data_IF_774198976663
#
_entry.id   IF_774198976663
#
_cell.length_a   1.000
_cell.length_b   1.000
_cell.length_c   1.000
_cell.angle_alpha   90.00
_cell.angle_beta   90.00
_cell.angle_gamma   90.00
#
_symmetry.space_group_name_H-M   'P 1'
#
loop_
_entity.id
_entity.type
_entity.pdbx_description
1 polymer ?
#
# COMPACT_ATOMS: atom_id res chain seq x y z
N UNK A 1 -3.17 -15.52 -17.45
CA UNK A 1 -4.37 -15.75 -17.19
C UNK A 1 -5.18 -16.29 -18.64
N UNK A 2 -5.96 -17.16 -18.31
CA UNK A 2 -6.77 -17.89 -19.46
C UNK A 2 -8.45 -17.03 -19.62
N UNK A 3 -8.89 -16.30 -20.79
CA UNK A 3 -9.84 -15.40 -20.84
C UNK A 3 -10.62 -16.63 -20.42
N UNK A 4 -11.95 -17.35 -19.91
CA UNK A 4 -12.90 -18.18 -19.72
C UNK A 4 -14.25 -17.61 -20.44
N UNK A 5 -14.63 -16.91 -20.92
CA UNK A 5 -15.85 -16.49 -21.52
C UNK A 5 -15.44 -15.49 -22.49
N UNK A 6 -16.40 -15.79 -23.65
CA UNK A 6 -16.38 -14.72 -25.13
C UNK A 6 -17.01 -13.63 -24.46
N UNK A 7 -16.46 -12.49 -24.95
CA UNK A 7 -17.50 -11.16 -24.68
C UNK A 7 -17.20 -9.94 -23.70
N UNK A 8 -16.72 -10.18 -22.88
CA UNK A 8 -15.94 -9.31 -21.57
C UNK A 8 -14.64 -9.21 -21.75
N UNK A 9 -13.81 -8.43 -21.59
CA UNK A 9 -12.42 -8.08 -21.23
C UNK A 9 -12.59 -8.20 -19.86
N UNK A 10 -11.80 -8.94 -18.63
CA UNK A 10 -11.00 -8.31 -17.47
C UNK A 10 -10.90 -6.83 -17.67
N UNK A 11 -11.16 -5.94 -16.60
CA UNK A 11 -10.34 -4.84 -16.20
C UNK A 11 -10.53 -4.76 -14.51
N UNK A 12 -9.37 -3.81 -14.24
CA UNK A 12 -9.44 -3.35 -13.19
C UNK A 12 -9.44 -1.99 -13.03
N UNK A 13 -9.43 -0.81 -12.40
CA UNK A 13 -9.34 0.30 -11.82
C UNK A 13 -9.09 0.74 -10.64
N UNK A 14 -8.22 1.61 -10.71
CA UNK A 14 -7.88 2.07 -8.81
C UNK A 14 -9.38 3.24 -8.85
N UNK A 15 -9.88 3.53 -7.77
CA UNK A 15 -10.90 3.81 -7.14
C UNK A 15 -9.49 5.08 -6.84
N UNK A 16 -9.65 6.32 -7.57
CA UNK A 16 -9.31 7.37 -7.24
C UNK A 16 -9.40 8.24 -5.90
N UNK A 17 -10.30 7.81 -5.40
CA UNK A 17 -10.63 8.61 -3.92
C UNK A 17 -10.30 7.52 -2.73
N UNK A 18 -9.79 6.49 -3.00
CA UNK A 18 -9.88 5.68 -1.88
C UNK A 18 -8.11 5.47 -1.42
N UNK A 19 -7.05 6.40 -1.98
CA UNK A 19 -5.85 6.55 -1.82
C UNK A 19 -5.73 6.63 -1.03
N UNK A 20 -4.94 6.14 -0.29
CA UNK A 20 -4.66 5.85 1.61
C UNK A 20 -3.75 6.03 1.94
N UNK A 21 -3.00 7.02 3.41
CA UNK A 21 -1.89 6.63 3.84
C UNK A 21 -1.54 5.24 4.81
N UNK A 22 -0.61 4.65 5.34
CA UNK A 22 -0.36 4.14 6.20
C UNK A 22 -0.18 4.50 7.65
N UNK A 23 -1.19 4.37 8.84
CA UNK A 23 -0.86 5.31 10.22
C UNK A 23 -0.11 4.58 10.76
N UNK A 24 1.36 4.35 11.27
CA UNK A 24 2.18 3.89 11.77
C UNK A 24 2.14 4.24 13.05
N UNK A 25 1.36 5.69 13.81
CA UNK A 25 1.59 5.93 15.41
C UNK A 25 0.41 5.22 15.69
N UNK A 26 -0.84 5.72 15.16
CA UNK A 26 -2.41 4.79 16.17
C UNK A 26 -2.64 3.45 15.43
N UNK A 27 -2.12 3.23 14.49
CA UNK A 27 -2.36 1.82 14.09
C UNK A 27 -1.18 1.02 13.66
N UNK A 28 -0.20 0.53 14.39
CA UNK A 28 0.59 0.14 13.47
C UNK A 28 0.66 -1.39 13.81
N UNK A 29 0.76 -2.05 12.88
CA UNK A 29 0.56 -3.74 12.84
C UNK A 29 -0.59 -4.16 12.83
N UNK A 30 -1.46 -3.07 12.93
CA UNK A 30 -3.09 -3.35 12.40
C UNK A 30 -3.23 -3.19 10.56
N UNK A 31 -4.42 -4.12 10.80
CA UNK A 31 -4.59 -4.28 8.94
C UNK A 31 -5.64 -2.91 8.45
N UNK A 32 -4.68 -1.87 7.83
CA UNK A 32 -5.20 -0.46 7.80
C UNK A 32 -5.74 -1.00 5.62
N UNK A 33 -6.73 -0.35 5.35
CA UNK A 33 -7.16 -0.43 3.81
C UNK A 33 -6.28 1.08 3.51
N UNK A 34 -5.73 1.13 2.02
CA UNK A 34 -4.98 2.05 1.49
C UNK A 34 -5.53 1.83 -0.02
N UNK A 35 -6.24 1.27 -0.46
CA UNK A 35 -6.34 1.32 -1.81
C UNK A 35 -7.61 0.17 -2.34
N UNK A 36 -8.46 0.79 -3.00
CA UNK A 36 -9.87 0.20 -3.85
C UNK A 36 -10.02 0.02 -5.16
N UNK A 37 -9.97 -1.39 -5.31
CA UNK A 37 -9.99 -1.65 -7.25
C UNK A 37 -11.96 -1.58 -7.53
N UNK A 38 -12.14 -1.13 -8.90
CA UNK A 38 -13.22 -1.72 -9.36
C UNK A 38 -12.81 -2.42 -10.29
N UNK A 39 -12.76 -3.73 -10.01
CA UNK A 39 -12.85 -5.06 -10.61
C UNK A 39 -13.99 -6.08 -11.46
N UNK A 40 -13.92 -6.14 -12.66
CA UNK A 40 -14.84 -6.96 -13.72
C UNK A 40 -14.08 -8.14 -14.15
N UNK A 41 -14.42 -9.87 -14.03
CA UNK A 41 -13.84 -10.82 -14.55
C UNK A 41 -12.51 -11.10 -14.43
N UNK A 42 -12.06 -9.97 -12.99
CA UNK A 42 -10.52 -10.40 -12.22
C UNK A 42 -10.58 -10.18 -11.07
N UNK A 43 -9.84 -10.54 -9.99
CA UNK A 43 -9.73 -10.44 -8.92
C UNK A 43 -8.36 -10.49 -8.54
N UNK A 44 -7.49 -9.35 -8.02
CA UNK A 44 -5.95 -9.26 -7.30
C UNK A 44 -5.93 -10.60 -6.21
N UNK A 45 -4.79 -10.75 -6.36
CA UNK A 45 -4.20 -11.70 -5.30
C UNK A 45 -2.58 -11.84 -5.30
N UNK A 46 -2.10 -10.97 -5.33
CA UNK A 46 -0.65 -10.36 -4.89
C UNK A 46 -0.54 -8.91 -5.09
N UNK A 47 0.30 -8.43 -4.28
CA UNK A 47 0.58 -6.77 -4.49
C UNK A 47 2.10 -7.10 -4.40
N UNK A 48 3.21 -5.99 -5.26
CA UNK A 48 4.95 -5.95 -5.03
C UNK A 48 4.23 -4.12 -4.90
N UNK A 49 5.03 -3.84 -3.65
CA UNK A 49 4.99 -2.16 -3.21
C UNK A 49 6.16 -1.72 -4.42
N UNK A 50 6.97 -2.40 -4.51
CA UNK A 50 8.06 -1.31 -5.60
C UNK A 50 8.76 -0.53 -4.43
N UNK A 51 8.99 0.47 -5.54
CA UNK A 51 9.42 2.00 -4.78
C UNK A 51 8.31 3.54 -5.36
N UNK A 52 8.79 4.47 -4.82
CA UNK A 52 7.93 5.27 -5.14
C UNK A 52 7.24 5.81 -3.70
N UNK A 53 8.03 5.58 -2.79
CA UNK A 53 6.80 5.69 -1.42
C UNK A 53 7.22 6.80 -0.30
N UNK A 54 6.55 7.37 -0.37
CA UNK A 54 6.96 8.86 0.71
C UNK A 54 6.51 8.58 2.28
N UNK A 55 7.14 8.64 3.20
CA UNK A 55 6.78 8.72 4.54
C UNK A 55 7.40 9.90 5.25
N UNK A 56 7.17 9.93 6.52
CA UNK A 56 7.52 11.31 7.54
C UNK A 56 8.09 10.69 9.11
N UNK A 57 9.05 11.01 9.20
CA UNK A 57 9.14 10.92 10.65
C UNK A 57 8.59 11.47 11.71
N UNK A 58 8.11 10.61 12.30
CA UNK A 58 6.92 10.80 13.62
C UNK A 58 7.45 11.85 14.08
N UNK A 59 8.05 11.94 14.84
CA UNK A 59 8.89 12.74 15.86
C UNK A 59 9.04 14.32 15.32
N UNK A 60 10.05 14.29 14.57
CA UNK A 60 10.89 15.00 13.54
C UNK A 60 9.98 16.07 12.37
N UNK A 61 9.16 15.09 12.03
CA UNK A 61 8.62 15.81 10.42
C UNK A 61 9.52 15.42 9.79
N UNK A 62 10.77 14.51 9.15
CA UNK A 62 11.51 14.93 8.52
C UNK A 62 10.75 13.74 6.99
N UNK A 63 11.28 14.32 5.68
CA UNK A 63 10.35 13.80 5.18
C UNK A 63 11.50 12.79 4.56
N UNK A 64 10.54 11.38 4.09
CA UNK A 64 11.68 10.60 3.27
C UNK A 64 10.76 10.10 1.54
N UNK A 65 11.66 10.62 0.71
CA UNK A 65 11.06 10.40 -0.17
C UNK A 65 11.53 9.32 -1.62
N UNK A 66 11.30 9.16 -1.80
CA UNK A 66 11.71 7.52 -3.50
C UNK A 66 11.96 6.45 -2.54
N UNK A 67 11.11 6.03 -1.20
CA UNK A 67 11.67 4.65 -0.29
C UNK A 67 11.22 3.48 -1.64
N UNK A 68 11.76 2.26 -1.88
CA UNK A 68 11.90 1.58 -2.11
C UNK A 68 11.47 0.07 -1.24
N UNK A 69 10.75 0.01 -1.34
CA UNK A 69 10.53 -1.50 -0.83
C UNK A 69 9.64 -3.01 -1.66
N UNK A 70 11.10 -3.17 -2.59
CA UNK A 70 10.65 -3.86 -3.59
C UNK A 70 11.40 -5.39 -2.60
N UNK A 71 12.44 -5.20 -1.63
CA UNK A 71 12.64 -6.45 -0.98
C UNK A 71 11.59 -6.23 0.26
N UNK A 72 10.70 -5.42 0.44
CA UNK A 72 9.60 -5.45 1.21
C UNK A 72 10.44 -4.95 2.65
N UNK A 73 11.40 -4.42 2.54
CA UNK A 73 12.03 -3.84 3.60
C UNK A 73 12.44 -2.59 3.39
N UNK A 74 12.71 -1.29 4.77
CA UNK A 74 13.44 0.09 4.16
C UNK A 74 14.04 0.29 5.33
N UNK A 75 14.91 0.86 5.81
CA UNK A 75 15.70 1.16 6.53
C UNK A 75 16.02 2.75 6.77
N UNK A 76 16.75 3.92 7.45
CA UNK A 76 17.05 4.77 7.14
C UNK A 76 17.46 5.58 8.44
N UNK A 77 17.82 6.64 8.56
CA UNK A 77 18.11 7.12 10.09
C UNK A 77 17.65 9.09 9.71
N UNK A 78 17.04 9.08 10.55
CA UNK A 78 16.17 10.34 11.12
C UNK A 78 17.40 11.39 11.74
N UNK A 79 18.31 12.20 11.18
CA UNK A 79 19.36 12.92 11.70
C UNK A 79 19.07 13.97 12.53
N UNK A 80 17.61 14.58 12.18
CA UNK A 80 16.75 15.36 13.36
C UNK A 80 15.96 15.06 14.31
N UNK A 81 15.43 13.65 14.42
CA UNK A 81 15.43 12.96 15.67
C UNK A 81 16.78 11.96 16.23
N UNK A 82 17.10 11.92 15.58
CA UNK A 82 18.60 11.29 16.38
C UNK A 82 18.47 9.50 16.15
N UNK A 83 17.38 9.01 15.56
CA UNK A 83 16.97 7.78 15.59
C UNK A 83 16.76 6.99 14.27
N UNK A 84 17.31 5.60 14.49
CA UNK A 84 16.75 4.75 13.15
C UNK A 84 15.18 4.55 12.68
N UNK A 85 15.32 4.92 11.20
CA UNK A 85 13.88 4.34 11.19
C UNK A 85 13.70 3.51 10.07
N UNK A 86 12.45 2.67 10.22
CA UNK A 86 12.53 1.42 9.49
C UNK A 86 11.43 0.90 9.15
N UNK A 87 10.53 0.53 8.06
CA UNK A 87 9.51 -0.29 7.49
C UNK A 87 9.90 -1.65 7.00
N UNK A 88 9.53 -2.43 8.08
CA UNK A 88 9.51 -3.62 7.97
C UNK A 88 8.71 -4.54 7.32
N UNK A 89 8.41 -6.15 7.77
CA UNK A 89 7.40 -7.50 7.78
C UNK A 89 6.44 -6.93 7.04
N UNK A 90 6.14 -6.33 5.63
CA UNK A 90 4.82 -5.82 5.15
C UNK A 90 3.91 -7.02 4.57
N UNK A 91 3.34 -7.34 5.44
CA UNK A 91 2.11 -8.27 4.76
C UNK A 91 0.92 -7.36 3.80
N UNK A 92 0.24 -8.20 2.89
CA UNK A 92 -0.84 -7.45 1.99
C UNK A 92 -1.92 -8.59 2.42
N UNK A 93 -3.49 -8.10 1.76
CA UNK A 93 -4.36 -8.85 1.69
C UNK A 93 -5.39 -7.98 1.14
N UNK A 94 -6.03 -8.93 0.01
CA UNK A 94 -7.33 -8.44 -0.31
C UNK A 94 -8.30 -8.58 0.27
N UNK A 95 -9.14 -7.75 0.95
CA UNK A 95 -10.53 -8.29 1.32
C UNK A 95 -11.61 -7.62 0.35
N UNK A 96 -13.07 -8.18 0.20
CA UNK A 96 -14.13 -7.26 -0.48
C UNK A 96 -14.27 -5.84 0.11
N UNK A 97 -14.17 -5.04 -0.74
CA UNK A 97 -14.95 -3.32 0.07
C UNK A 97 -16.43 -3.20 0.29
N UNK A 98 -16.67 -3.40 1.11
CA UNK A 98 -18.16 -3.58 1.80
C UNK A 98 -18.91 -1.65 1.38
N UNK A 99 -19.61 -2.22 0.24
CA UNK A 99 -20.40 -1.17 -0.52
C UNK A 99 -21.00 0.04 0.54
N UNK A 100 -20.83 1.10 1.30
CA UNK A 100 -21.44 1.90 2.02
C UNK A 100 -22.84 2.31 1.32
N UNK A 101 -23.90 1.74 1.54
CA UNK A 101 -24.85 1.99 1.51
C UNK A 101 -25.58 3.59 1.76
#
# INVERSE_FOLDING_TARGET
>A
MKPNLPGVSPVAAIISDSIGSYDSVEHNEEWQSMLQFDCRGLEPYDFDPRNGWTAVGVESGTAFDDIDLSEKAWADYDEKAGEATEISDIEVRFVHAKNKK
#
